data_IF_976260166658
#
_entry.id   IF_976260166658
#
_cell.length_a   1.000
_cell.length_b   1.000
_cell.length_c   1.000
_cell.angle_alpha   90.00
_cell.angle_beta   90.00
_cell.angle_gamma   90.00
#
_symmetry.space_group_name_H-M   'P 1'
#
loop_
_entity.id
_entity.type
_entity.pdbx_description
1 polymer ?
#
# COMPACT_ATOMS: atom_id res chain seq x y z
N UNK A 1 -36.73 57.66 -10.80
CA UNK A 1 -35.86 56.29 -10.41
C UNK A 1 -34.72 56.10 -9.86
N UNK A 2 -34.82 55.35 -8.90
CA UNK A 2 -34.32 55.62 -7.49
C UNK A 2 -32.55 55.04 -8.03
N UNK A 3 -31.52 55.30 -6.84
CA UNK A 3 -30.13 55.54 -7.02
C UNK A 3 -29.86 53.34 -7.18
N UNK A 4 -30.72 52.87 -6.18
CA UNK A 4 -30.29 51.43 -6.47
C UNK A 4 -30.94 51.00 -7.53
N UNK A 5 -31.81 51.06 -8.14
CA UNK A 5 -31.72 50.56 -9.86
C UNK A 5 -30.90 50.48 -10.81
N UNK A 6 -30.07 51.86 -10.85
CA UNK A 6 -29.15 52.00 -11.35
C UNK A 6 -27.72 51.03 -10.91
N UNK A 7 -27.39 51.05 -9.97
CA UNK A 7 -26.54 50.02 -9.56
C UNK A 7 -26.91 48.53 -9.90
N UNK A 8 -28.23 47.86 -9.71
CA UNK A 8 -28.05 46.81 -10.46
C UNK A 8 -28.86 46.92 -11.74
N UNK A 9 -28.95 47.91 -12.62
CA UNK A 9 -29.05 47.63 -14.28
C UNK A 9 -27.17 47.94 -14.85
N UNK A 10 -26.85 48.67 -13.98
CA UNK A 10 -25.38 48.51 -14.34
C UNK A 10 -24.45 47.12 -14.29
N UNK A 11 -24.86 46.67 -12.76
CA UNK A 11 -24.67 44.73 -12.86
C UNK A 11 -24.83 43.81 -13.84
N UNK A 12 -26.46 43.91 -13.58
CA UNK A 12 -27.13 43.14 -14.71
C UNK A 12 -26.27 43.63 -16.81
N UNK A 13 -25.60 44.36 -16.97
CA UNK A 13 -25.28 44.90 -18.12
C UNK A 13 -23.41 44.44 -17.56
N UNK A 14 -23.03 44.29 -16.56
CA UNK A 14 -21.58 43.86 -16.36
C UNK A 14 -21.47 42.28 -16.55
N UNK A 15 -22.73 41.73 -16.01
CA UNK A 15 -22.98 40.25 -16.10
C UNK A 15 -22.59 39.69 -17.55
N UNK A 16 -24.24 40.89 -18.26
CA UNK A 16 -24.77 40.27 -19.79
C UNK A 16 -23.28 40.55 -20.73
N UNK A 17 -22.58 41.35 -20.38
CA UNK A 17 -21.01 42.02 -21.26
C UNK A 17 -20.11 40.54 -20.89
N UNK A 18 -19.98 40.28 -20.03
CA UNK A 18 -19.12 39.04 -19.44
C UNK A 18 -19.43 38.21 -19.82
N UNK A 19 -21.18 37.27 -19.88
CA UNK A 19 -21.61 36.60 -20.96
C UNK A 19 -21.62 36.43 -22.17
N UNK A 20 -21.60 37.92 -23.04
CA UNK A 20 -20.92 37.56 -24.42
C UNK A 20 -20.09 37.96 -24.93
N UNK A 21 -19.06 38.61 -24.03
CA UNK A 21 -17.54 38.10 -24.16
C UNK A 21 -16.98 36.70 -24.18
N UNK A 22 -17.62 36.16 -23.09
CA UNK A 22 -17.22 34.33 -22.86
C UNK A 22 -17.89 33.47 -24.23
N UNK A 23 -19.22 34.00 -24.62
CA UNK A 23 -19.75 33.17 -25.78
C UNK A 23 -19.49 33.79 -27.02
N UNK A 24 -18.93 35.29 -27.25
CA UNK A 24 -18.46 35.51 -28.56
C UNK A 24 -16.61 35.37 -28.71
N UNK A 25 -16.28 35.67 -27.74
CA UNK A 25 -14.46 35.30 -28.00
C UNK A 25 -13.98 33.72 -26.73
N UNK A 26 -14.56 33.14 -26.51
CA UNK A 26 -14.06 32.39 -25.78
C UNK A 26 -14.46 30.83 -26.74
N UNK A 27 -13.58 30.10 -27.30
CA UNK A 27 -14.68 29.40 -27.93
C UNK A 27 -14.60 28.22 -26.40
N UNK A 28 -15.76 27.21 -26.93
CA UNK A 28 -15.91 25.75 -25.87
C UNK A 28 -14.52 25.01 -25.39
N UNK A 29 -13.80 25.18 -27.00
CA UNK A 29 -12.00 24.94 -26.98
C UNK A 29 -11.27 25.77 -26.17
N UNK A 30 -11.04 26.87 -26.08
CA UNK A 30 -10.69 27.93 -25.01
C UNK A 30 -11.09 27.35 -23.76
N UNK A 31 -12.08 27.41 -23.45
CA UNK A 31 -12.30 26.97 -21.65
C UNK A 31 -12.43 25.69 -21.66
N UNK A 32 -12.04 24.45 -22.41
CA UNK A 32 -11.70 23.31 -22.20
C UNK A 32 -10.53 23.27 -21.92
N UNK A 33 -9.53 23.99 -23.04
CA UNK A 33 -7.93 23.76 -22.76
C UNK A 33 -7.43 24.73 -21.88
N UNK A 34 -8.33 25.73 -21.40
CA UNK A 34 -7.55 26.61 -19.99
C UNK A 34 -7.79 25.92 -19.00
N UNK A 35 -8.93 25.00 -18.62
CA UNK A 35 -9.38 24.11 -17.30
C UNK A 35 -8.26 22.83 -17.90
N UNK A 36 -8.00 22.29 -18.90
CA UNK A 36 -7.37 21.32 -19.08
C UNK A 36 -5.91 21.67 -18.62
N UNK A 37 -5.92 22.60 -18.81
CA UNK A 37 -4.73 23.09 -18.71
C UNK A 37 -3.70 23.60 -17.21
N UNK A 38 -5.02 23.97 -16.22
CA UNK A 38 -5.25 24.03 -14.90
C UNK A 38 -5.38 22.43 -14.44
N UNK A 39 -5.49 21.31 -15.00
CA UNK A 39 -5.96 20.10 -14.23
C UNK A 39 -4.60 19.30 -14.64
N UNK A 40 -3.90 20.09 -15.71
CA UNK A 40 -2.50 19.49 -16.09
C UNK A 40 -1.43 20.16 -15.62
N UNK A 41 -1.34 21.20 -14.37
CA UNK A 41 -0.86 21.98 -14.05
C UNK A 41 -0.74 21.36 -12.37
N UNK A 42 -1.78 20.90 -12.02
CA UNK A 42 -2.28 20.59 -10.60
C UNK A 42 -1.72 18.80 -11.00
N UNK A 43 -1.87 18.32 -11.77
CA UNK A 43 -2.02 16.47 -11.85
C UNK A 43 -0.25 17.00 -11.70
N UNK A 44 0.62 17.56 -12.89
CA UNK A 44 2.10 17.79 -12.72
C UNK A 44 2.98 17.90 -11.53
N UNK A 45 2.38 18.62 -10.61
CA UNK A 45 2.32 19.39 -8.96
C UNK A 45 2.34 17.88 -8.45
N UNK A 46 1.27 17.09 -8.69
CA UNK A 46 1.17 16.05 -7.76
C UNK A 46 1.61 14.91 -8.01
N UNK A 47 2.02 14.74 -9.33
CA UNK A 47 3.18 13.72 -9.87
C UNK A 47 4.06 13.93 -9.37
N UNK A 48 4.95 15.10 -9.45
CA UNK A 48 6.13 15.68 -8.77
C UNK A 48 6.05 15.63 -7.10
N UNK A 49 5.66 15.80 -6.63
CA UNK A 49 5.25 15.52 -4.58
C UNK A 49 5.44 14.25 -4.53
N UNK A 50 4.61 13.17 -5.45
CA UNK A 50 4.23 11.79 -5.36
C UNK A 50 5.71 11.25 -5.99
N UNK A 51 6.46 11.53 -6.64
CA UNK A 51 7.79 10.79 -6.94
C UNK A 51 8.74 11.19 -6.16
N UNK A 52 8.75 12.87 -5.90
CA UNK A 52 9.45 12.87 -4.47
C UNK A 52 10.00 11.79 -3.45
N UNK A 53 8.34 11.87 -2.67
CA UNK A 53 7.96 10.97 -1.97
C UNK A 53 8.43 9.69 -2.16
N UNK A 54 8.26 8.70 -2.90
CA UNK A 54 8.55 7.67 -3.32
C UNK A 54 9.76 7.34 -3.55
N UNK A 55 10.89 8.40 -4.19
CA UNK A 55 12.33 8.52 -4.04
C UNK A 55 12.85 8.35 -2.29
N UNK A 56 12.41 9.57 -1.35
CA UNK A 56 12.75 9.71 -0.32
C UNK A 56 12.49 8.31 0.32
N UNK A 57 11.45 7.44 0.30
CA UNK A 57 11.11 6.30 1.19
C UNK A 57 11.41 5.35 0.22
N UNK A 58 11.61 5.56 -0.96
CA UNK A 58 12.91 4.22 -1.43
C UNK A 58 14.34 4.18 -0.94
N UNK A 59 14.92 5.55 -1.09
CA UNK A 59 16.15 5.51 -0.41
C UNK A 59 16.77 5.41 1.35
N UNK A 60 15.48 5.70 1.83
CA UNK A 60 15.01 5.09 2.99
C UNK A 60 15.17 3.41 3.39
N UNK A 61 14.30 2.82 2.74
CA UNK A 61 14.14 1.36 3.09
C UNK A 61 15.71 0.76 2.46
N UNK A 62 16.02 1.19 1.31
CA UNK A 62 17.48 0.88 1.14
C UNK A 62 18.96 1.04 2.21
N UNK A 63 18.58 2.38 2.76
CA UNK A 63 19.81 2.48 3.42
C UNK A 63 19.54 1.68 4.75
N UNK A 64 17.77 1.39 5.28
CA UNK A 64 17.21 0.69 6.11
C UNK A 64 18.13 -0.82 6.49
N UNK A 65 17.99 -1.54 5.14
CA UNK A 65 18.37 -3.14 4.37
C UNK A 65 20.05 -3.23 4.30
N UNK A 66 20.70 -2.14 4.05
CA UNK A 66 21.96 -1.80 3.87
C UNK A 66 22.39 -2.16 5.35
N UNK A 67 21.96 -1.30 6.43
CA UNK A 67 22.71 -1.43 7.56
C UNK A 67 22.15 -2.80 8.20
N UNK A 68 21.02 -3.26 8.37
CA UNK A 68 20.24 -4.16 8.69
C UNK A 68 21.17 -5.65 8.48
N UNK A 69 21.60 -5.57 7.08
CA UNK A 69 22.65 -6.64 6.76
C UNK A 69 24.01 -6.39 7.04
N UNK A 70 24.32 -5.11 7.66
CA UNK A 70 25.81 -5.20 8.74
C UNK A 70 25.32 -5.67 9.95
N UNK A 71 24.11 -4.94 10.77
CA UNK A 71 23.42 -5.40 12.04
C UNK A 71 22.17 -4.92 12.00
N UNK A 72 21.34 -5.99 12.31
CA UNK A 72 19.84 -5.23 12.72
C UNK A 72 19.83 -4.33 13.29
N UNK A 73 19.99 -3.99 14.92
CA UNK A 73 20.18 -2.97 15.40
C UNK A 73 20.41 -1.83 15.00
N UNK A 74 21.93 -1.29 13.82
CA UNK A 74 22.39 -0.26 12.91
C UNK A 74 20.81 -0.13 12.17
N UNK A 75 20.19 -0.72 11.38
CA UNK A 75 18.91 -0.53 10.94
C UNK A 75 17.76 -0.18 11.36
N UNK A 76 17.30 -0.89 12.53
CA UNK A 76 16.37 -0.51 13.74
C UNK A 76 17.08 1.13 14.25
N UNK A 77 17.71 1.25 14.65
CA UNK A 77 18.39 2.58 15.07
C UNK A 77 18.06 3.77 13.90
N UNK A 78 18.21 3.23 12.71
CA UNK A 78 18.36 4.37 11.74
C UNK A 78 16.65 4.75 11.30
N UNK A 79 16.13 3.52 11.29
CA UNK A 79 14.10 3.98 11.24
C UNK A 79 13.84 5.08 12.78
N UNK A 80 14.04 4.36 13.77
CA UNK A 80 13.85 4.68 14.96
C UNK A 80 13.89 6.47 15.00
N UNK A 81 15.53 6.89 14.49
CA UNK A 81 15.51 8.46 14.61
C UNK A 81 15.14 9.00 13.44
N UNK A 82 14.32 8.35 12.33
CA UNK A 82 13.40 9.17 11.38
C UNK A 82 12.18 9.26 11.85
N UNK A 83 11.68 8.05 12.40
CA UNK A 83 10.35 8.23 13.06
C UNK A 83 10.22 9.27 14.03
N UNK A 84 11.13 9.81 15.38
CA UNK A 84 11.52 10.15 16.38
C UNK A 84 11.69 11.85 15.84
N UNK A 85 12.64 12.04 14.73
CA UNK A 85 13.07 13.32 14.46
C UNK A 85 12.68 13.89 12.98
N UNK A 86 12.01 13.05 12.49
CA UNK A 86 11.71 13.42 11.02
C UNK A 86 10.00 14.10 11.51
N UNK A 87 9.88 15.46 11.58
CA UNK A 87 8.38 15.94 11.48
C UNK A 87 7.91 15.91 10.06
N UNK A 88 8.73 15.81 9.12
CA UNK A 88 7.70 15.77 7.39
C UNK A 88 7.24 14.47 7.13
N UNK A 89 7.42 13.58 7.89
CA UNK A 89 6.39 12.02 7.58
C UNK A 89 5.29 12.55 8.00
N UNK A 90 4.59 12.12 6.97
CA UNK A 90 3.48 11.60 7.16
C UNK A 90 2.91 10.63 8.09
N UNK A 91 1.49 10.20 9.02
CA UNK A 91 1.33 9.18 9.83
C UNK A 91 1.49 7.83 8.93
N UNK A 92 0.80 7.86 7.39
CA UNK A 92 1.22 6.94 6.82
C UNK A 92 2.45 5.97 6.50
N UNK A 93 3.48 7.09 6.44
CA UNK A 93 4.54 6.42 6.04
C UNK A 93 5.73 6.25 7.03
N UNK A 94 5.47 6.79 8.53
CA UNK A 94 5.70 6.11 9.72
C UNK A 94 5.13 4.94 9.73
N UNK A 95 3.78 4.66 9.89
CA UNK A 95 3.49 3.60 9.97
C UNK A 95 4.23 2.16 9.31
N UNK A 96 3.99 2.63 7.81
CA UNK A 96 4.91 1.77 6.68
C UNK A 96 6.16 1.54 7.69
N UNK A 97 7.40 2.70 7.69
CA UNK A 97 8.48 1.93 7.99
C UNK A 97 8.34 1.48 9.44
N UNK A 98 7.60 1.65 10.64
CA UNK A 98 7.67 0.86 11.90
C UNK A 98 7.43 -0.56 11.59
N UNK A 99 6.37 -1.03 10.32
CA UNK A 99 6.07 -2.12 10.05
C UNK A 99 7.35 -2.98 9.29
N UNK A 100 7.76 -2.54 8.63
CA UNK A 100 8.64 -3.25 7.80
C UNK A 100 10.27 -3.55 8.59
N UNK A 101 9.90 -2.29 9.73
CA UNK A 101 10.94 -2.79 11.00
C UNK A 101 10.88 -4.01 11.72
N UNK A 102 9.54 -4.29 11.85
CA UNK A 102 8.52 -5.71 12.53
C UNK A 102 9.08 -6.46 11.42
N UNK A 103 8.93 -6.50 10.77
CA UNK A 103 9.03 -7.59 9.61
C UNK A 103 10.62 -7.72 9.55
N UNK A 104 11.39 -7.32 9.68
CA UNK A 104 12.82 -7.43 9.82
C UNK A 104 13.31 -8.00 10.96
N UNK A 105 12.03 -7.71 12.10
CA UNK A 105 12.78 -8.30 13.54
C UNK A 105 12.14 -9.86 13.45
N UNK A 106 11.03 -9.81 12.82
CA UNK A 106 10.25 -11.15 12.41
C UNK A 106 11.37 -11.84 11.62
N UNK A 107 11.72 -11.83 10.39
CA UNK A 107 12.31 -12.13 9.88
C UNK A 107 13.86 -12.96 10.24
N UNK A 108 14.42 -12.14 11.55
CA UNK A 108 15.59 -12.52 12.15
C UNK A 108 15.14 -13.34 13.42
N UNK A 109 13.66 -13.45 13.51
CA UNK A 109 13.66 -14.75 15.06
C UNK A 109 13.49 -13.95 16.09
N UNK A 110 13.40 -12.43 16.42
CA UNK A 110 13.30 -11.39 17.05
C UNK A 110 11.22 -11.24 17.56
N UNK A 111 10.57 -12.33 17.75
CA UNK A 111 9.15 -11.96 17.32
C UNK A 111 8.60 -11.69 18.01
N UNK A 112 8.92 -11.46 19.50
CA UNK A 112 8.48 -10.53 20.76
C UNK A 112 8.95 -9.13 20.49
N UNK A 113 10.02 -8.61 20.02
CA UNK A 113 9.65 -7.50 19.71
C UNK A 113 9.42 -7.21 18.39
N UNK A 114 9.52 -8.13 17.13
CA UNK A 114 8.44 -7.48 16.05
C UNK A 114 7.04 -7.24 16.35
N UNK A 115 6.19 -7.94 17.63
CA UNK A 115 4.96 -7.97 17.92
C UNK A 115 4.85 -6.89 18.54
N UNK A 116 5.36 -6.19 19.45
CA UNK A 116 6.13 -4.93 20.04
C UNK A 116 5.76 -3.82 19.18
N UNK A 117 6.66 -4.06 17.82
CA UNK A 117 6.45 -2.72 16.56
C UNK A 117 4.97 -2.71 16.19
N UNK A 118 4.49 -3.83 15.59
CA UNK A 118 3.07 -4.25 15.18
C UNK A 118 2.34 -3.52 16.07
N UNK A 119 2.58 -3.92 17.37
CA UNK A 119 1.29 -3.58 18.12
C UNK A 119 1.34 -1.85 18.68
N UNK A 120 2.26 -1.02 18.28
CA UNK A 120 2.62 -0.01 18.77
C UNK A 120 1.26 1.41 18.30
N UNK A 121 0.55 1.71 19.27
CA UNK A 121 -0.41 3.00 18.95
C UNK A 121 -0.11 3.61 18.41
N UNK A 122 1.16 4.57 18.46
CA UNK A 122 1.68 5.66 17.56
C UNK A 122 1.57 5.65 16.04
N UNK A 123 1.42 3.59 15.73
CA UNK A 123 1.85 3.76 14.31
C UNK A 123 0.80 2.76 13.57
N UNK A 124 -0.28 3.05 14.19
CA UNK A 124 -1.67 1.75 14.19
C UNK A 124 -1.83 2.20 12.37
N UNK A 125 -2.36 1.20 12.12
CA UNK A 125 -2.23 0.88 10.52
C UNK A 125 -3.07 -0.16 10.81
N UNK A 126 -4.44 0.21 10.17
CA UNK A 126 -5.25 -1.50 9.83
C UNK A 126 -5.17 -1.88 8.64
N UNK A 127 -4.71 -2.87 8.16
CA UNK A 127 -3.98 -3.42 7.14
C UNK A 127 -4.39 -4.29 7.22
N UNK A 128 -4.64 -5.66 6.05
CA UNK A 128 -4.27 -6.97 6.06
C UNK A 128 -3.10 -7.68 6.32
N UNK A 129 -2.57 -6.83 5.65
CA UNK A 129 -0.87 -7.39 5.92
C UNK A 129 -0.16 -7.32 7.27
N UNK A 130 -1.02 -6.19 7.94
CA UNK A 130 -0.03 -6.37 9.26
C UNK A 130 -0.83 -6.48 10.09
N UNK A 131 -1.98 -7.57 10.31
CA UNK A 131 -2.59 -8.63 10.60
C UNK A 131 -2.54 -9.96 10.27
N UNK A 132 -1.77 -10.40 9.41
CA UNK A 132 -0.74 -11.18 8.83
C UNK A 132 0.60 -11.50 9.78
N UNK A 133 0.92 -9.89 9.73
CA UNK A 133 2.35 -10.27 10.32
C UNK A 133 2.53 -10.70 11.81
N UNK A 134 1.53 -9.78 12.27
CA UNK A 134 0.86 -10.01 13.90
C UNK A 134 0.54 -11.82 14.02
N UNK A 135 0.00 -12.35 13.10
CA UNK A 135 -0.42 -13.57 13.20
C UNK A 135 0.57 -14.34 12.93
N UNK A 136 1.51 -14.10 12.28
CA UNK A 136 3.08 -14.55 11.98
C UNK A 136 4.06 -14.83 13.79
N UNK A 137 3.80 -13.82 13.80
CA UNK A 137 4.33 -13.05 15.20
C UNK A 137 3.78 -14.32 16.25
N UNK A 138 2.66 -14.52 16.73
CA UNK A 138 2.07 -15.02 17.21
C UNK A 138 2.16 -16.49 17.35
N UNK A 139 1.70 -17.12 16.41
CA UNK A 139 2.21 -18.33 15.90
C UNK A 139 3.15 -18.85 16.01
N UNK A 140 4.87 -18.12 15.87
CA UNK A 140 6.31 -18.55 16.30
C UNK A 140 6.17 -18.24 17.62
N UNK A 141 5.24 -17.47 18.36
CA UNK A 141 4.89 -17.72 20.07
C UNK A 141 4.33 -19.06 20.22
N UNK A 142 3.55 -19.65 19.50
CA UNK A 142 2.49 -20.90 19.84
C UNK A 142 1.34 -20.76 20.01
N UNK A 143 1.05 -19.01 20.21
CA UNK A 143 -0.72 -18.79 20.30
C UNK A 143 -1.23 -19.30 18.87
N UNK A 144 -1.30 -19.76 18.13
CA UNK A 144 -2.19 -20.48 17.25
C UNK A 144 -3.27 -19.64 17.20
N UNK A 145 -4.03 -19.84 18.45
CA UNK A 145 -5.65 -19.14 18.00
C UNK A 145 -5.35 -17.81 18.14
N UNK A 146 -4.54 -16.62 18.49
CA UNK A 146 -4.42 -15.64 17.97
C UNK A 146 -4.40 -15.60 16.91
N UNK A 147 -3.06 -16.39 16.40
CA UNK A 147 -3.06 -16.61 14.87
C UNK A 147 -4.05 -16.12 13.77
N UNK A 148 -4.97 -17.88 14.11
CA UNK A 148 -5.95 -17.87 13.10
C UNK A 148 -7.21 -16.45 13.26
N UNK A 149 -7.51 -16.12 14.68
CA UNK A 149 -8.65 -14.94 14.70
C UNK A 149 -8.16 -13.50 13.88
N UNK A 150 -6.58 -13.47 13.45
CA UNK A 150 -6.33 -12.54 13.26
C UNK A 150 -5.96 -12.81 11.63
N UNK A 151 -5.89 -13.32 11.52
CA UNK A 151 -6.17 -13.72 9.71
C UNK A 151 -7.62 -14.06 8.97
N UNK A 152 -8.13 -14.64 10.00
CA UNK A 152 -9.85 -14.55 9.59
C UNK A 152 -10.32 -12.98 9.52
N UNK A 153 -9.34 -11.84 9.90
CA UNK A 153 -9.70 -10.48 10.07
C UNK A 153 -9.28 -10.19 8.85
N UNK A 154 -7.84 -10.85 8.57
CA UNK A 154 -6.92 -10.35 7.16
C UNK A 154 -8.19 -10.99 6.01
N UNK A 155 -8.23 -12.14 6.10
CA UNK A 155 -8.98 -13.08 4.55
C UNK A 155 -10.62 -12.07 4.83
N UNK A 156 -11.09 -11.97 5.71
CA UNK A 156 -11.99 -11.35 5.27
C UNK A 156 -12.34 -9.63 4.72
N UNK A 157 -10.94 -9.27 5.18
CA UNK A 157 -10.46 -7.61 4.18
C UNK A 157 -10.22 -8.46 2.34
N UNK A 158 -9.25 -9.46 2.46
CA UNK A 158 -8.48 -9.92 1.17
C UNK A 158 -8.21 -11.68 1.35
N UNK A 159 -8.85 -12.20 0.55
CA UNK A 159 -9.24 -13.62 0.59
C UNK A 159 -7.87 -14.11 0.63
N UNK A 160 -6.81 -13.60 -0.18
CA UNK A 160 -5.88 -14.50 -0.43
C UNK A 160 -5.10 -14.61 0.99
N UNK A 161 -4.92 -13.81 2.48
CA UNK A 161 -4.93 -14.41 3.95
C UNK A 161 -5.20 -15.64 3.97
N UNK A 162 -6.26 -16.30 3.24
CA UNK A 162 -6.62 -17.77 3.48
C UNK A 162 -5.35 -18.49 3.26
N UNK A 163 -4.46 -18.26 2.44
CA UNK A 163 -2.86 -19.31 2.26
C UNK A 163 -2.27 -19.02 3.36
N UNK A 164 -2.16 -17.68 4.15
CA UNK A 164 -1.69 -17.89 5.81
C UNK A 164 -1.91 -18.52 7.18
N UNK A 165 -3.20 -18.05 6.70
CA UNK A 165 -4.33 -19.17 7.59
C UNK A 165 -4.41 -20.80 7.50
N UNK A 166 -3.60 -21.20 6.07
CA UNK A 166 -4.05 -22.63 5.95
C UNK A 166 -2.10 -22.97 6.71
N UNK A 167 -1.39 -22.04 6.08
CA UNK A 167 0.37 -22.65 7.04
C UNK A 167 -0.28 -22.37 8.64
N UNK A 168 -0.72 -21.62 9.07
CA UNK A 168 -0.96 -21.68 10.55
C UNK A 168 -1.63 -22.87 11.07
N UNK A 169 -3.01 -23.26 10.07
CA UNK A 169 -3.51 -24.42 10.41
C UNK A 169 -2.58 -25.74 10.45
N UNK A 170 -1.57 -26.05 9.63
CA UNK A 170 -0.39 -27.01 9.19
C UNK A 170 0.42 -27.06 10.29
N UNK A 171 1.15 -25.47 10.83
CA UNK A 171 2.06 -25.64 11.99
C UNK A 171 0.87 -26.17 12.88
N UNK A 172 -0.08 -26.02 13.37
CA UNK A 172 -1.21 -26.83 14.65
C UNK A 172 -1.14 -28.09 14.06
N UNK A 173 -0.74 -28.67 13.35
CA UNK A 173 -1.26 -29.98 12.92
C UNK A 173 -2.66 -30.04 12.72
N UNK A 174 -3.71 -29.32 12.24
CA UNK A 174 -4.38 -29.41 11.36
C UNK A 174 -5.05 -29.27 10.48
N UNK A 175 -4.08 -30.48 9.63
CA UNK A 175 -4.26 -30.66 8.30
C UNK A 175 -5.33 -30.69 7.08
N UNK A 176 -6.52 -31.04 7.51
CA UNK A 176 -7.85 -30.85 7.16
C UNK A 176 -8.45 -29.48 7.33
N UNK A 177 -8.28 -28.52 8.08
CA UNK A 177 -8.41 -27.37 8.10
C UNK A 177 -7.30 -26.86 6.85
N UNK A 178 -5.93 -26.87 7.47
CA UNK A 178 -5.15 -26.06 5.61
C UNK A 178 -5.59 -26.54 4.83
N UNK A 179 -5.65 -27.83 4.40
CA UNK A 179 -6.23 -28.18 2.75
C UNK A 179 -7.37 -27.68 2.43
N UNK A 180 -8.74 -27.45 3.84
CA UNK A 180 -10.04 -26.38 3.16
C UNK A 180 -9.08 -25.41 3.24
N UNK A 181 -8.58 -24.41 3.37
CA UNK A 181 -8.18 -22.87 3.32
C UNK A 181 -7.63 -22.76 2.11
N UNK A 182 -6.68 -23.60 1.77
CA UNK A 182 -5.97 -24.00 0.26
C UNK A 182 -6.96 -23.43 -0.42
N UNK A 183 -8.15 -25.25 -0.97
CA UNK A 183 -8.77 -25.52 -1.57
C UNK A 183 -9.80 -24.31 -1.92
N UNK A 184 -10.24 -23.71 -0.83
CA UNK A 184 -11.19 -22.80 -1.16
C UNK A 184 -10.51 -21.30 -1.82
N UNK A 185 -8.90 -20.97 -1.83
CA UNK A 185 -8.55 -19.69 -2.54
C UNK A 185 -7.98 -20.75 -3.70
N UNK A 186 -7.34 -21.92 -3.88
CA UNK A 186 -7.33 -22.48 -5.13
C UNK A 186 -8.16 -21.79 -6.33
N UNK A 187 -9.85 -22.38 -5.43
CA UNK A 187 -11.33 -21.81 -6.62
C UNK A 187 -11.45 -20.63 -6.69
N UNK A 188 -10.82 -19.89 -6.05
CA UNK A 188 -11.01 -18.23 -6.33
C UNK A 188 -10.43 -17.96 -7.61
N UNK A 189 -8.98 -18.81 -8.09
CA UNK A 189 -8.12 -18.37 -9.09
C UNK A 189 -7.40 -19.14 -9.36
N UNK A 190 -7.90 -20.74 -10.14
CA UNK A 190 -6.69 -21.57 -10.45
C UNK A 190 -5.86 -21.66 -10.98
N UNK A 191 -5.42 -20.37 -11.54
CA UNK A 191 -4.23 -19.67 -12.34
C UNK A 191 -3.32 -19.81 -11.36
N UNK A 192 -3.61 -18.32 -10.87
CA UNK A 192 -2.90 -17.36 -9.79
C UNK A 192 -2.32 -17.91 -8.39
N UNK A 193 -3.30 -18.91 -8.02
CA UNK A 193 -3.26 -19.70 -6.58
C UNK A 193 -2.60 -21.43 -6.71
N UNK A 194 -2.48 -21.65 -7.75
CA UNK A 194 -1.95 -22.64 -8.54
C UNK A 194 -1.29 -23.39 -7.34
N UNK A 195 -0.05 -22.83 -7.01
CA UNK A 195 0.18 -23.54 -5.60
C UNK A 195 0.30 -23.84 -4.35
N UNK A 196 -1.51 -23.12 -4.09
CA UNK A 196 -2.47 -23.77 -3.10
C UNK A 196 -2.33 -25.54 -3.31
N UNK A 197 -3.30 -25.36 -4.39
CA UNK A 197 -3.13 -27.35 -5.13
C UNK A 197 -1.89 -28.13 -4.73
N UNK A 198 -0.85 -27.26 -5.14
CA UNK A 198 0.44 -28.01 -4.91
C UNK A 198 0.69 -28.30 -3.62
N UNK A 199 0.25 -27.56 -2.59
CA UNK A 199 0.80 -28.08 -1.10
C UNK A 199 -0.38 -28.55 -0.66
N UNK A 200 -1.58 -28.52 -1.61
CA UNK A 200 -2.67 -30.35 -0.72
C UNK A 200 -2.31 -31.71 -1.48
N UNK A 201 -1.58 -31.53 -2.58
CA UNK A 201 -1.17 -33.14 -2.98
C UNK A 201 -0.29 -33.28 -1.80
N UNK A 202 1.21 -32.42 -1.90
CA UNK A 202 1.92 -32.55 -0.85
C UNK A 202 1.59 -32.76 0.61
N UNK A 203 0.41 -32.08 1.04
CA UNK A 203 0.44 -32.60 2.60
C UNK A 203 -0.72 -34.25 1.84
N UNK A 204 -0.91 -34.67 1.21
CA UNK A 204 -1.47 -35.83 1.06
C UNK A 204 -0.60 -36.92 0.65
N UNK A 205 0.55 -36.61 0.92
CA UNK A 205 2.02 -37.80 0.25
C UNK A 205 2.41 -38.47 1.39
N UNK A 206 3.04 -39.27 1.83
CA UNK A 206 2.86 -40.61 2.79
C UNK A 206 3.59 -39.84 3.93
N UNK A 207 4.33 -39.03 3.50
CA UNK A 207 5.29 -38.40 5.15
C UNK A 207 5.48 -36.68 4.39
N UNK A 208 4.53 -35.85 4.58
CA UNK A 208 4.44 -34.27 4.21
C UNK A 208 5.46 -33.55 5.30
N UNK A 209 6.31 -32.96 4.37
CA UNK A 209 7.06 -31.75 5.28
C UNK A 209 6.05 -30.95 5.89
N UNK A 210 5.80 -30.71 7.09
CA UNK A 210 5.02 -29.50 7.30
C UNK A 210 5.57 -28.07 7.59
N UNK A 211 4.77 -27.04 7.25
CA UNK A 211 5.46 -26.06 7.57
C UNK A 211 5.62 -25.04 9.02
N UNK A 212 7.06 -24.95 9.02
CA UNK A 212 7.13 -24.23 10.79
C UNK A 212 7.12 -22.71 10.58
N UNK A 213 6.99 -22.09 9.28
CA UNK A 213 6.52 -21.16 9.26
C UNK A 213 4.91 -20.59 8.45
N UNK A 214 4.81 -19.51 8.55
CA UNK A 214 4.19 -18.58 7.33
C UNK A 214 5.00 -18.24 6.57
N UNK A 215 4.16 -18.61 5.10
CA UNK A 215 4.66 -18.29 4.00
C UNK A 215 4.46 -16.89 3.49
N UNK A 216 5.12 -15.64 3.62
CA UNK A 216 4.94 -14.52 3.06
C UNK A 216 5.49 -14.48 1.44
N UNK A 217 4.77 -15.01 0.59
CA UNK A 217 4.92 -14.95 -0.98
C UNK A 217 4.72 -13.07 -0.70
N UNK A 218 6.10 -12.90 -1.54
CA UNK A 218 6.04 -11.66 -2.59
C UNK A 218 6.88 -10.18 -1.24
N UNK A 219 7.01 -10.94 0.20
CA UNK A 219 7.66 -10.19 0.82
C UNK A 219 9.09 -9.11 0.54
N UNK A 220 9.33 -10.22 0.18
CA UNK A 220 10.94 -9.06 -0.73
C UNK A 220 10.86 -8.42 -1.61
N UNK A 221 9.89 -8.47 -2.85
CA UNK A 221 9.53 -8.05 -4.06
C UNK A 221 9.34 -6.81 -4.04
N UNK A 222 9.93 -6.07 -3.98
CA UNK A 222 10.07 -4.22 -4.26
C UNK A 222 9.03 -3.57 -5.58
N UNK A 223 7.93 -3.45 -5.51
CA UNK A 223 7.46 -2.85 -7.01
C UNK A 223 7.10 -1.56 -6.25
N UNK A 224 8.34 -0.65 -7.01
CA UNK A 224 8.05 1.24 -6.64
C UNK A 224 7.12 1.69 -7.96
N UNK A 225 6.51 2.65 -7.47
CA UNK A 225 5.18 3.35 -8.50
C UNK A 225 5.48 4.90 -8.90
N UNK A 226 5.84 4.88 -9.97
CA UNK A 226 6.11 6.42 -10.33
C UNK A 226 4.97 6.95 -11.23
N UNK A 227 4.62 8.14 -11.00
CA UNK A 227 3.84 8.88 -11.80
C UNK A 227 4.93 9.49 -13.13
N UNK A 228 5.00 8.82 -14.25
CA UNK A 228 5.17 9.71 -15.73
C UNK A 228 4.26 11.13 -15.92
N UNK A 229 4.79 12.35 -16.10
CA UNK A 229 4.29 13.32 -17.05
C UNK A 229 4.51 12.64 -18.36
N UNK A 230 3.63 13.53 -18.96
CA UNK A 230 3.59 13.71 -20.29
C UNK A 230 4.55 14.12 -20.86
N UNK A 231 4.98 13.53 -22.34
CA UNK A 231 6.07 14.11 -23.15
C UNK A 231 5.34 15.02 -24.04
N UNK A 232 6.63 16.39 -24.04
CA UNK A 232 6.01 16.92 -25.87
C UNK A 232 5.72 15.94 -26.84
N UNK A 233 4.45 16.36 -27.35
CA UNK A 233 3.86 15.40 -28.64
C UNK A 233 2.82 14.90 -28.40
N UNK A 234 2.71 14.22 -27.00
CA UNK A 234 1.09 13.36 -26.65
C UNK A 234 0.32 14.11 -27.24
N UNK A 235 -1.29 13.48 -26.90
CA UNK A 235 -2.81 14.27 -27.12
C UNK A 235 -2.81 15.00 -25.98
N UNK A 236 -3.48 15.69 -26.33
CA UNK A 236 -4.06 16.82 -24.94
C UNK A 236 -5.06 16.11 -23.83
N UNK A 237 -5.79 15.00 -24.15
CA UNK A 237 -6.14 13.93 -23.48
C UNK A 237 -5.55 13.09 -22.42
N UNK A 238 -4.16 12.75 -22.56
CA UNK A 238 -3.07 12.48 -21.73
C UNK A 238 -2.52 12.65 -20.96
N UNK A 239 -3.41 12.69 -19.79
CA UNK A 239 -2.53 13.01 -18.36
C UNK A 239 -1.39 12.49 -17.53
N UNK A 240 -0.90 11.22 -18.59
CA UNK A 240 0.58 10.52 -17.88
C UNK A 240 -0.05 9.17 -17.27
N UNK A 241 1.52 8.51 -17.33
CA UNK A 241 1.45 7.03 -17.22
C UNK A 241 2.09 6.56 -16.21
N UNK A 242 1.50 5.16 -15.27
CA UNK A 242 2.14 4.69 -14.06
C UNK A 242 2.99 4.34 -14.38
N UNK A 243 4.40 4.07 -14.04
CA UNK A 243 5.29 2.91 -14.28
C UNK A 243 5.51 2.33 -12.72
N UNK A 244 5.44 0.70 -12.80
CA UNK A 244 6.35 0.09 -11.69
C UNK A 244 7.70 -0.35 -12.54
N UNK A 245 8.26 -0.31 -11.36
CA UNK A 245 9.94 -0.67 -11.56
C UNK A 245 9.80 -1.86 -10.31
N UNK A 246 10.18 -3.04 -10.72
CA UNK A 246 10.12 -4.08 -9.55
C UNK A 246 12.12 -4.56 -9.58
N UNK A 247 12.62 -4.44 -7.98
CA UNK A 247 13.76 -4.61 -8.12
C UNK A 247 13.66 -6.18 -7.07
#
# INVERSE_FOLDING_TARGET
>A
MNRKNWILIALASLVALAYIFLKIYATPEMLINDLMEGTKEEFEKMAEEFNQRASLDQERLEEFYKRADINLEHGIDYIDSILEYDNKLRKSDKSHLNIITGEALYDNGFHKEALQRFENPKFNSVSPRLLADKAGSYSKLGDFKTAISLLNQAANINHSFKWHKGNVFEMSNELEKAKKEYFELYQKDTTHYKYCLERINELESDNPELLENIIFRNRDSRIYIYLESEKEGESVMDIGKIKFKKK
#
